data_IF_459996059440
#
_entry.id   IF_459996059440
#
_cell.length_a   1.000
_cell.length_b   1.000
_cell.length_c   1.000
_cell.angle_alpha   90.00
_cell.angle_beta   90.00
_cell.angle_gamma   90.00
#
_symmetry.space_group_name_H-M   'P 1'
#
loop_
_entity.id
_entity.type
_entity.pdbx_description
1 polymer ?
#
# COMPACT_ATOMS: atom_id res chain seq x y z
N UNK A 1 10.77 4.65 -17.75
CA UNK A 1 9.35 4.99 -17.91
C UNK A 1 8.85 5.45 -15.92
N UNK A 2 8.96 6.13 -15.76
CA UNK A 2 8.68 6.32 -14.07
C UNK A 2 7.40 5.61 -14.03
N UNK A 3 7.45 4.60 -12.71
CA UNK A 3 6.59 4.13 -12.66
C UNK A 3 5.57 5.12 -11.83
N UNK A 4 4.40 4.57 -11.66
CA UNK A 4 3.76 5.67 -10.54
C UNK A 4 3.47 4.76 -8.86
N UNK A 5 3.94 5.94 -7.52
CA UNK A 5 4.16 5.66 -6.68
C UNK A 5 2.65 5.29 -6.02
N UNK A 6 3.00 4.80 -4.64
CA UNK A 6 1.64 4.38 -4.16
C UNK A 6 1.88 4.71 -2.79
N UNK A 7 1.82 5.16 -1.60
CA UNK A 7 2.33 5.54 -0.30
C UNK A 7 0.99 5.21 0.12
N UNK A 8 0.93 4.17 1.38
CA UNK A 8 -0.23 3.48 1.93
C UNK A 8 0.32 4.21 3.56
N UNK A 9 -0.74 5.21 3.91
CA UNK A 9 -0.95 5.37 5.44
C UNK A 9 -1.60 3.68 5.88
N UNK A 10 -0.91 2.91 6.20
CA UNK A 10 -1.18 1.83 7.26
C UNK A 10 -1.89 1.82 8.47
N UNK A 11 -1.74 2.66 8.77
CA UNK A 11 -3.06 2.82 10.33
C UNK A 11 -4.23 3.27 9.51
N UNK A 12 -4.64 4.42 8.89
CA UNK A 12 -5.97 4.86 7.75
C UNK A 12 -6.53 3.45 7.07
N UNK A 13 -5.64 2.58 6.33
CA UNK A 13 -6.10 1.34 5.99
C UNK A 13 -6.45 0.51 6.85
N UNK A 14 -6.14 0.04 7.90
CA UNK A 14 -6.21 -1.12 8.80
C UNK A 14 -7.77 -0.76 9.85
N UNK A 15 -7.54 0.76 10.11
CA UNK A 15 -8.93 1.02 10.70
C UNK A 15 -10.05 1.43 10.16
N UNK A 16 -9.94 1.18 8.57
CA UNK A 16 -10.76 1.42 7.50
C UNK A 16 -11.56 0.35 6.88
N UNK A 17 -10.72 -0.63 6.98
CA UNK A 17 -11.15 -2.05 6.43
C UNK A 17 -11.80 -3.08 7.59
N UNK A 18 -12.75 -3.30 7.47
CA UNK A 18 -13.71 -3.83 8.46
C UNK A 18 -12.45 -5.54 9.25
N UNK A 19 -12.03 -6.13 8.26
CA UNK A 19 -11.42 -7.58 8.53
C UNK A 19 -10.12 -7.46 9.13
N UNK A 20 -9.70 -6.60 8.62
CA UNK A 20 -8.17 -5.80 9.11
C UNK A 20 -8.12 -5.13 10.81
N UNK A 21 -9.44 -4.18 10.87
CA UNK A 21 -9.48 -3.47 11.96
C UNK A 21 -9.84 -4.55 13.42
N UNK A 22 -11.19 -5.40 12.77
CA UNK A 22 -10.91 -6.87 13.76
C UNK A 22 -9.45 -7.63 13.70
N UNK A 23 -9.18 -7.75 12.81
CA UNK A 23 -7.87 -7.97 13.54
C UNK A 23 -6.96 -7.50 14.03
N UNK A 24 -6.44 -6.36 13.96
CA UNK A 24 -6.05 -5.51 14.86
C UNK A 24 -7.01 -5.55 16.36
N UNK A 25 -7.93 -5.65 16.43
CA UNK A 25 -8.26 -5.89 17.83
C UNK A 25 -7.97 -7.15 18.78
N UNK A 26 -7.45 -8.33 17.82
CA UNK A 26 -6.79 -9.63 18.59
C UNK A 26 -5.01 -9.62 18.56
N UNK A 27 -4.58 -9.12 17.39
CA UNK A 27 -3.62 -9.31 16.86
C UNK A 27 -3.07 -8.18 15.90
N UNK A 28 -2.51 -7.02 16.53
CA UNK A 28 -1.15 -6.13 15.91
C UNK A 28 -0.76 -6.76 15.02
N UNK A 29 0.15 -7.59 15.41
CA UNK A 29 0.97 -7.65 14.29
C UNK A 29 0.60 -8.72 13.18
N UNK A 30 -0.34 -9.18 13.41
CA UNK A 30 -0.99 -10.17 12.27
C UNK A 30 -1.91 -9.01 11.18
N UNK A 31 -2.25 -7.99 11.75
CA UNK A 31 -3.15 -7.02 11.40
C UNK A 31 -2.03 -6.28 10.36
N UNK A 32 -1.03 -6.00 10.50
CA UNK A 32 0.33 -5.46 9.67
C UNK A 32 0.55 -6.28 8.44
N UNK A 33 0.67 -7.46 9.08
CA UNK A 33 1.38 -8.15 8.41
C UNK A 33 0.52 -8.74 6.77
N UNK A 34 -1.06 -8.84 7.29
CA UNK A 34 -2.08 -9.30 6.60
C UNK A 34 -1.94 -7.73 5.24
N UNK A 35 -1.62 -6.98 5.73
CA UNK A 35 -1.78 -5.60 5.24
C UNK A 35 -0.50 -5.61 4.21
N UNK A 36 0.64 -5.65 4.95
CA UNK A 36 1.73 -5.59 3.82
C UNK A 36 1.79 -6.80 2.96
N UNK A 37 1.75 -8.18 2.95
CA UNK A 37 1.09 -9.49 2.38
C UNK A 37 0.26 -8.47 0.94
N UNK A 38 -0.98 -8.71 1.46
CA UNK A 38 -1.80 -7.62 0.77
C UNK A 38 -1.10 -6.87 -0.52
N UNK A 39 -0.62 -5.95 -0.14
CA UNK A 39 -0.06 -4.96 -1.09
C UNK A 39 1.29 -5.20 -1.74
N UNK A 40 1.91 -5.98 -0.95
CA UNK A 40 3.21 -6.71 -1.85
C UNK A 40 2.14 -7.43 -2.79
N UNK A 41 1.53 -8.26 -3.09
CA UNK A 41 0.51 -8.42 -4.03
C UNK A 41 0.01 -7.83 -5.31
N UNK A 42 -0.32 -6.65 -4.86
CA UNK A 42 -0.16 -5.30 -5.46
C UNK A 42 0.44 -4.76 -6.57
N UNK A 43 2.01 -4.66 -5.66
CA UNK A 43 3.46 -4.22 -5.85
C UNK A 43 3.74 -5.17 -6.96
N UNK A 44 3.61 -6.20 -7.19
CA UNK A 44 4.19 -7.60 -7.87
C UNK A 44 3.37 -7.75 -9.14
N UNK A 45 2.16 -7.46 -8.92
CA UNK A 45 1.24 -7.73 -9.96
C UNK A 45 0.67 -6.48 -10.96
N UNK A 46 1.39 -5.20 -10.87
CA UNK A 46 0.87 -4.18 -11.36
C UNK A 46 2.25 -3.14 -11.04
N UNK A 47 1.90 -2.57 -12.17
CA UNK A 47 3.03 -0.98 -12.64
C UNK A 47 3.27 -0.17 -10.87
N UNK A 48 2.08 -0.22 -10.37
CA UNK A 48 2.76 0.38 -8.71
C UNK A 48 3.61 0.46 -8.03
N UNK A 49 4.08 1.34 -7.81
CA UNK A 49 5.90 0.81 -6.87
C UNK A 49 4.81 1.40 -5.31
N UNK A 50 4.95 0.08 -4.28
CA UNK A 50 4.04 0.29 -2.99
C UNK A 50 5.33 0.80 -2.33
N UNK A 51 4.66 1.77 -1.62
CA UNK A 51 5.71 1.71 0.17
C UNK A 51 4.10 2.00 0.98
N UNK A 52 4.56 1.03 2.36
CA UNK A 52 3.83 1.18 3.28
C UNK A 52 4.33 2.12 4.63
N UNK A 53 3.58 2.88 4.98
CA UNK A 53 3.76 3.65 6.30
C UNK A 53 2.87 2.91 7.63
N UNK A 54 4.10 2.59 8.47
CA UNK A 54 3.21 2.28 9.97
C UNK A 54 3.81 2.59 10.86
N UNK A 55 2.48 3.56 12.02
CA UNK A 55 2.99 3.93 12.88
C UNK A 55 3.15 2.43 13.95
N UNK A 56 4.62 3.20 14.90
CA UNK A 56 5.04 1.99 16.15
C UNK A 56 6.19 1.75 16.14
N UNK A 57 6.67 1.46 17.15
CA UNK A 57 8.25 1.13 17.02
C UNK A 57 8.13 -0.53 17.32
N UNK A 58 7.54 -1.19 17.06
CA UNK A 58 7.82 -2.66 16.95
C UNK A 58 8.38 -3.05 15.79
N UNK A 59 9.62 -3.61 16.04
CA UNK A 59 10.24 -4.10 15.12
C UNK A 59 10.55 -3.27 13.90
N UNK A 60 11.80 -3.88 13.24
CA UNK A 60 12.34 -3.09 12.46
C UNK A 60 12.00 -3.61 11.09
N UNK A 61 11.46 -2.68 10.09
CA UNK A 61 10.78 -3.22 8.61
C UNK A 61 11.94 -4.41 8.36
N UNK A 62 11.94 -5.29 7.81
CA UNK A 62 12.81 -6.21 6.82
C UNK A 62 13.36 -5.65 5.98
N UNK A 63 14.42 -5.93 5.60
CA UNK A 63 15.35 -5.11 4.45
C UNK A 63 14.85 -5.55 3.08
N UNK A 64 14.74 -4.30 2.26
CA UNK A 64 13.96 -5.14 0.71
C UNK A 64 14.85 -5.85 0.53
N UNK A 65 14.78 -7.15 -0.07
CA UNK A 65 15.40 -8.48 -0.86
C UNK A 65 16.20 -7.79 -1.83
N UNK A 66 15.52 -6.95 -2.84
CA UNK A 66 15.88 -6.62 -4.19
C UNK A 66 15.37 -5.31 -4.20
N UNK A 67 16.19 -4.78 -5.30
CA UNK A 67 16.00 -3.40 -5.04
C UNK A 67 14.33 -2.60 -5.62
N UNK A 68 13.62 -3.44 -6.47
CA UNK A 68 12.20 -3.46 -6.67
C UNK A 68 11.04 -4.08 -5.75
N UNK A 69 11.38 -4.07 -4.60
CA UNK A 69 10.46 -4.89 -3.45
C UNK A 69 10.03 -3.72 -3.07
N UNK A 70 8.78 -4.01 -2.27
CA UNK A 70 7.85 -3.17 -1.38
C UNK A 70 8.50 -2.72 -0.52
N UNK A 71 8.46 -1.71 -0.52
CA UNK A 71 9.28 -0.69 0.85
C UNK A 71 7.91 -0.78 2.08
N UNK A 72 8.41 -1.13 2.77
CA UNK A 72 7.88 -0.72 4.17
C UNK A 72 8.49 -0.16 5.59
N UNK A 73 7.71 1.06 6.36
CA UNK A 73 8.87 1.89 6.52
C UNK A 73 8.00 2.25 7.81
N UNK A 74 8.57 1.49 9.12
CA UNK A 74 7.85 1.96 10.18
C UNK A 74 8.47 3.56 10.61
N UNK A 75 7.75 4.14 11.20
CA UNK A 75 8.03 5.44 12.38
C UNK A 75 8.65 5.32 13.72
N UNK A 76 9.19 5.40 13.84
CA UNK A 76 9.97 6.20 15.06
C UNK A 76 9.12 6.65 16.18
N UNK A 77 9.55 6.47 17.38
CA UNK A 77 8.68 6.77 18.49
C UNK A 77 8.91 9.16 18.76
N UNK A 78 9.74 9.03 17.61
CA UNK A 78 10.22 10.54 17.48
C UNK A 78 9.36 11.60 15.87
N UNK A 79 8.97 10.19 15.57
CA UNK A 79 8.28 10.38 14.06
C UNK A 79 6.67 10.46 13.59
N UNK A 80 5.86 10.77 13.33
CA UNK A 80 4.73 10.33 12.66
C UNK A 80 4.55 9.77 11.30
N UNK A 81 3.61 8.75 11.30
CA UNK A 81 3.71 8.07 9.65
C UNK A 81 3.50 9.36 8.68
N UNK A 82 2.83 10.23 9.35
CA UNK A 82 2.22 11.47 8.57
C UNK A 82 3.08 11.97 8.16
N UNK A 83 4.28 12.59 9.01
CA UNK A 83 5.58 13.29 8.62
C UNK A 83 6.68 12.51 7.46
N UNK A 84 6.80 11.45 7.48
CA UNK A 84 7.05 10.42 7.17
C UNK A 84 6.81 10.46 5.58
N UNK A 85 5.46 10.53 5.74
CA UNK A 85 4.44 10.19 4.36
C UNK A 85 4.60 11.90 3.59
N UNK A 86 5.25 12.90 4.15
CA UNK A 86 5.09 14.03 3.82
C UNK A 86 6.67 14.32 3.19
N UNK A 87 7.49 13.72 4.06
CA UNK A 87 8.68 13.60 3.65
C UNK A 87 8.85 12.76 1.98
N UNK A 88 8.75 11.54 2.11
CA UNK A 88 8.59 10.86 1.25
C UNK A 88 8.14 11.45 -0.23
N UNK A 89 6.75 12.09 -0.05
CA UNK A 89 6.34 12.86 -1.14
C UNK A 89 7.27 14.05 -1.89
N UNK A 90 7.84 14.69 -0.49
CA UNK A 90 8.41 15.95 -1.21
C UNK A 90 9.85 15.78 -1.65
N UNK A 91 10.27 14.19 -1.32
CA UNK A 91 11.78 14.23 -1.83
C UNK A 91 11.45 13.22 -3.18
N UNK A 92 10.28 12.49 -3.34
CA UNK A 92 10.13 12.19 -4.26
C UNK A 92 10.21 12.89 -6.02
N UNK A 93 10.42 14.01 -6.10
CA UNK A 93 11.42 14.97 -7.16
C UNK A 93 9.86 14.87 -8.08
N UNK A 94 8.87 13.67 -8.32
CA UNK A 94 7.94 13.97 -9.00
C UNK A 94 6.42 13.53 -8.35
N UNK A 95 6.22 14.35 -6.97
CA UNK A 95 4.47 14.48 -6.45
C UNK A 95 3.83 13.99 -7.64
N UNK A 96 3.49 14.72 -8.30
CA UNK A 96 2.78 13.83 -9.62
C UNK A 96 2.56 12.85 -9.64
N UNK A 97 2.99 11.87 -9.67
CA UNK A 97 3.34 10.51 -9.68
C UNK A 97 2.83 9.84 -8.59
N UNK A 98 2.47 10.75 -7.26
CA UNK A 98 2.40 10.08 -6.52
C UNK A 98 0.59 9.77 -5.90
N UNK A 99 0.17 8.62 -5.17
CA UNK A 99 -0.93 8.85 -4.69
C UNK A 99 -0.82 8.26 -3.71
N UNK A 100 -1.43 9.24 -2.41
CA UNK A 100 -1.10 8.86 -1.16
C UNK A 100 -2.48 8.13 -0.60
N UNK A 101 -2.55 7.20 0.10
CA UNK A 101 -3.66 6.01 0.79
C UNK A 101 -3.88 7.00 1.74
N UNK A 102 -5.08 7.81 2.44
CA UNK A 102 -4.78 7.87 3.89
C UNK A 102 -6.86 8.62 3.93
N UNK A 103 -7.19 8.15 5.44
CA UNK A 103 -8.09 8.56 5.92
C UNK A 103 -8.31 9.77 6.34
N UNK A 104 -6.99 10.43 6.49
CA UNK A 104 -7.13 11.23 7.34
C UNK A 104 -7.42 13.06 6.60
N UNK A 105 -8.00 13.90 6.91
CA UNK A 105 -7.81 15.04 6.02
C UNK A 105 -7.16 16.09 5.75
N UNK A 106 -6.55 15.82 7.44
CA UNK A 106 -5.39 16.77 7.63
C UNK A 106 -4.02 16.32 6.84
N UNK A 107 -3.48 15.52 6.59
CA UNK A 107 -2.84 14.69 6.04
C UNK A 107 -3.03 14.78 4.40
N UNK A 108 -4.11 14.69 4.04
CA UNK A 108 -4.39 14.75 2.68
C UNK A 108 -4.25 16.01 2.46
N UNK A 109 -4.90 16.92 2.80
CA UNK A 109 -4.48 18.30 2.81
C UNK A 109 -3.20 18.82 2.03
N UNK A 110 -2.46 18.23 3.16
CA UNK A 110 -0.97 18.47 3.51
C UNK A 110 -0.73 17.86 1.78
N UNK A 111 -0.17 16.51 1.58
CA UNK A 111 0.07 16.11 0.58
C UNK A 111 -0.48 16.78 -0.68
N UNK A 112 -1.80 17.07 -0.69
CA UNK A 112 -1.91 17.81 -2.17
C UNK A 112 -1.33 18.89 -2.16
N UNK A 113 -0.94 19.79 -1.21
CA UNK A 113 -0.47 20.68 -0.85
C UNK A 113 0.77 20.83 -2.29
N UNK A 114 1.35 19.45 -1.53
CA UNK A 114 3.23 19.39 -2.12
C UNK A 114 2.68 18.66 -3.82
N UNK A 115 1.56 18.42 -3.85
CA UNK A 115 1.22 17.99 -5.13
C UNK A 115 1.13 16.98 -5.49
N UNK A 116 0.80 16.09 -4.45
CA UNK A 116 0.23 14.84 -4.80
C UNK A 116 -0.97 14.47 -5.06
N UNK A 117 -1.35 13.29 -5.63
CA UNK A 117 -2.63 12.74 -5.37
C UNK A 117 -3.06 12.08 -3.89
N UNK A 118 -4.26 11.95 -3.83
CA UNK A 118 -4.84 11.27 -2.77
C UNK A 118 -6.21 10.44 -2.81
N UNK A 119 -6.38 9.19 -2.31
CA UNK A 119 -7.45 8.66 -2.30
C UNK A 119 -7.71 7.89 -0.80
N UNK A 120 -8.88 7.36 -0.48
CA UNK A 120 -9.45 6.39 0.61
C UNK A 120 -8.71 5.60 0.36
N UNK A 121 -9.03 4.50 1.49
CA UNK A 121 -8.63 2.95 2.08
C UNK A 121 -9.51 2.22 1.22
N UNK A 122 -10.77 2.87 1.00
CA UNK A 122 -12.48 2.72 0.52
C UNK A 122 -11.98 2.37 -1.22
N UNK A 123 -10.89 3.47 -1.48
CA UNK A 123 -10.81 3.50 -3.34
C UNK A 123 -9.94 1.91 -3.10
N UNK A 124 -8.63 2.42 -2.61
CA UNK A 124 -7.86 0.98 -2.18
C UNK A 124 -8.33 -0.20 -2.83
N UNK A 125 -9.30 -0.44 -1.64
CA UNK A 125 -9.95 -2.12 -1.36
C UNK A 125 -10.51 -2.34 -2.68
N UNK A 126 -11.41 -1.41 -3.66
CA UNK A 126 -12.05 -1.47 -4.45
C UNK A 126 -10.86 -1.79 -5.80
N UNK A 127 -10.10 -0.66 -5.78
CA UNK A 127 -9.28 -0.85 -6.74
C UNK A 127 -8.22 -2.47 -6.84
N UNK A 128 -7.77 -3.10 -5.55
CA UNK A 128 -7.09 -4.00 -5.29
C UNK A 128 -8.13 -5.19 -5.85
N UNK A 129 -9.70 -5.31 -5.45
CA UNK A 129 -10.19 -6.38 -6.25
C UNK A 129 -10.34 -6.25 -7.54
N UNK A 130 -10.95 -5.12 -8.13
CA UNK A 130 -10.65 -5.03 -9.44
C UNK A 130 -9.30 -6.09 -10.05
N UNK A 131 -8.39 -5.62 -9.31
CA UNK A 131 -6.93 -6.03 -10.15
C UNK A 131 -6.74 -7.30 -9.65
N UNK A 132 -7.13 -7.77 -8.13
CA UNK A 132 -7.21 -9.59 -8.31
C UNK A 132 -8.33 -10.04 -9.45
N UNK A 133 -9.58 -9.38 -9.71
CA UNK A 133 -10.11 -9.98 -10.35
C UNK A 133 -9.48 -10.44 -12.16
N UNK A 134 -8.75 -9.03 -12.22
CA UNK A 134 -8.52 -9.11 -13.63
C UNK A 134 -7.10 -10.20 -13.64
N UNK A 135 -6.77 -10.10 -12.79
CA UNK A 135 -5.50 -10.99 -12.87
C UNK A 135 -5.86 -12.64 -12.62
N UNK A 136 -7.12 -12.74 -12.01
CA UNK A 136 -7.97 -14.08 -11.57
C UNK A 136 -8.51 -14.31 -13.10
N UNK A 137 -8.78 -13.78 -14.15
CA UNK A 137 -9.55 -13.69 -15.21
C UNK A 137 -8.30 -14.38 -16.68
N UNK A 138 -6.94 -13.52 -16.23
CA UNK A 138 -5.65 -14.36 -17.04
C UNK A 138 -5.44 -15.66 -16.78
N UNK A 139 -5.43 -15.71 -15.47
CA UNK A 139 -5.04 -17.13 -14.92
C UNK A 139 -6.22 -18.37 -15.37
N UNK A 140 -7.41 -18.16 -15.41
CA UNK A 140 -8.55 -18.68 -15.67
C UNK A 140 -8.11 -19.14 -17.72
N UNK A 141 -7.90 -18.02 -18.29
CA UNK A 141 -7.59 -18.04 -19.84
C UNK A 141 -6.74 -18.68 -20.01
N UNK A 142 -5.69 -18.86 -19.00
CA UNK A 142 -4.43 -19.78 -19.36
C UNK A 142 -5.12 -21.32 -18.73
N UNK A 143 -6.03 -21.45 -17.47
CA UNK A 143 -6.19 -22.86 -17.38
C UNK A 143 -6.61 -23.37 -18.32
N UNK A 144 -7.87 -22.59 -19.16
CA UNK A 144 -9.06 -22.97 -20.27
C UNK A 144 -7.84 -23.57 -21.33
N UNK A 145 -7.34 -22.66 -21.25
CA UNK A 145 -6.44 -23.12 -23.07
C UNK A 145 -5.28 -24.49 -22.53
N UNK A 146 -4.97 -24.47 -21.55
CA UNK A 146 -4.42 -25.71 -21.18
C UNK A 146 -5.06 -27.07 -21.03
N UNK A 147 -6.22 -26.80 -20.54
CA UNK A 147 -7.43 -28.15 -20.58
C UNK A 147 -7.76 -29.09 -21.49
N UNK A 148 -7.12 -28.20 -22.77
CA UNK A 148 -7.19 -29.36 -24.28
C UNK A 148 -5.89 -30.15 -24.34
N UNK A 149 -5.01 -30.08 -23.10
CA UNK A 149 -3.63 -31.12 -23.17
C UNK A 149 -4.48 -32.65 -22.75
N UNK A 150 -3.67 -33.44 -22.63
CA UNK A 150 -3.89 -34.75 -22.22
C UNK A 150 -3.27 -34.56 -20.77
#
# INVERSE_FOLDING_TARGET
MSGRYLVVDGHSVIFSWTDLRTLHQKDRSAARKTLADRLRGLHDSTAWRVTLVLDGTHGSAPAPRQPNDMVVVYATADQTADSIIERLVAASGAAADVLVITADEVERRLVESLGASTASPAWLQEEMKREGAAFQGEIDKVHRGAKWRP
#
